data_IF_338912619031
#
_entry.id   IF_338912619031
#
_cell.length_a   1.000
_cell.length_b   1.000
_cell.length_c   1.000
_cell.angle_alpha   90.00
_cell.angle_beta   90.00
_cell.angle_gamma   90.00
#
_symmetry.space_group_name_H-M   'P 1'
#
loop_
_entity.id
_entity.type
_entity.pdbx_description
1 polymer ?
#
# COMPACT_ATOMS: atom_id res chain seq x y z
N UNK A 1 -2.65 11.10 12.53
CA UNK A 1 -2.57 10.15 11.52
C UNK A 1 -3.75 10.42 10.63
N UNK A 2 -3.66 10.83 9.55
CA UNK A 2 -4.83 10.92 8.77
C UNK A 2 -5.78 9.55 8.39
N UNK A 3 -6.84 10.31 8.68
CA UNK A 3 -8.30 9.55 8.76
C UNK A 3 -8.68 8.82 9.98
N UNK A 4 -8.41 9.59 10.90
CA UNK A 4 -8.50 9.34 12.40
C UNK A 4 -8.13 7.87 13.35
N UNK A 5 -8.97 7.72 14.18
CA UNK A 5 -8.58 6.56 14.98
C UNK A 5 -8.87 5.22 14.40
N UNK A 6 -8.45 3.91 14.22
CA UNK A 6 -8.81 2.59 14.08
C UNK A 6 -8.17 2.35 12.71
N UNK A 7 -7.67 3.39 11.79
CA UNK A 7 -7.58 3.25 10.31
C UNK A 7 -6.03 2.90 10.20
N UNK A 8 -6.33 1.55 9.01
CA UNK A 8 -5.03 1.18 8.89
C UNK A 8 -3.68 1.87 9.03
N UNK A 9 -3.70 3.03 8.34
CA UNK A 9 -2.42 3.65 8.10
C UNK A 9 -2.34 4.21 9.68
N UNK A 10 -2.78 4.22 11.32
CA UNK A 10 -3.03 4.61 12.26
C UNK A 10 -2.52 3.34 13.02
N UNK A 11 -2.76 2.24 12.41
CA UNK A 11 -2.57 0.69 13.12
C UNK A 11 -1.32 0.52 12.47
N UNK A 12 -0.29 0.53 11.58
CA UNK A 12 0.65 0.29 11.27
C UNK A 12 1.39 1.35 11.21
N UNK A 13 1.65 3.14 11.37
CA UNK A 13 2.31 3.46 11.80
C UNK A 13 2.51 3.21 13.83
N UNK A 14 1.84 3.14 14.59
CA UNK A 14 2.08 2.63 15.89
C UNK A 14 2.85 1.47 15.89
N UNK A 15 2.81 0.69 15.40
CA UNK A 15 3.56 -1.21 15.02
C UNK A 15 4.86 -1.19 14.82
N UNK A 16 4.81 -0.10 13.62
CA UNK A 16 6.22 0.15 12.78
C UNK A 16 6.92 1.42 14.53
N UNK A 17 6.06 2.07 15.38
CA UNK A 17 6.93 2.97 16.16
C UNK A 17 7.43 1.90 17.54
N UNK A 18 6.45 0.92 17.63
CA UNK A 18 7.04 0.38 19.01
C UNK A 18 7.61 -0.54 18.48
N UNK A 19 7.88 -0.94 17.03
CA UNK A 19 9.24 -1.76 16.68
C UNK A 19 10.56 -1.18 17.04
N UNK A 20 10.43 0.16 16.87
CA UNK A 20 11.68 0.71 16.75
C UNK A 20 11.90 2.04 18.35
N UNK A 21 10.98 1.30 19.23
CA UNK A 21 10.78 2.13 20.92
C UNK A 21 10.73 3.52 20.38
N UNK A 22 9.84 4.14 19.09
CA UNK A 22 9.69 5.48 19.19
C UNK A 22 7.91 5.87 19.84
N UNK A 23 7.96 6.49 20.09
CA UNK A 23 7.06 7.24 21.18
C UNK A 23 6.50 8.71 20.78
N UNK A 24 5.96 8.74 19.45
CA UNK A 24 5.39 9.99 19.33
C UNK A 24 4.18 10.91 20.07
N UNK A 25 3.88 11.87 19.88
CA UNK A 25 2.66 12.26 20.49
C UNK A 25 2.00 12.60 19.27
N UNK A 26 0.52 11.63 19.52
CA UNK A 26 -0.35 11.37 18.04
C UNK A 26 -1.38 12.81 17.92
N UNK A 27 -1.50 13.37 17.28
CA UNK A 27 -2.01 14.29 16.27
C UNK A 27 -3.27 13.37 15.18
N UNK A 28 -4.07 13.23 15.61
CA UNK A 28 -5.59 12.45 14.83
C UNK A 28 -6.61 13.37 14.61
N UNK A 29 -6.99 14.01 13.64
CA UNK A 29 -7.89 14.51 12.53
C UNK A 29 -8.46 13.88 11.10
N UNK A 30 -8.97 14.69 10.57
CA UNK A 30 -9.60 14.55 9.05
C UNK A 30 -7.96 14.63 8.17
N UNK A 31 -8.05 14.29 6.75
CA UNK A 31 -6.67 14.52 6.37
C UNK A 31 -6.29 15.96 6.03
N UNK A 32 -7.76 16.73 5.45
CA UNK A 32 -7.81 18.85 5.53
C UNK A 32 -7.10 18.87 6.44
N UNK A 33 -7.81 18.42 7.84
CA UNK A 33 -6.85 18.90 8.80
C UNK A 33 -5.68 18.68 9.61
N UNK A 34 -5.48 17.66 8.97
CA UNK A 34 -4.06 17.12 9.17
C UNK A 34 -2.57 17.94 8.23
N UNK A 35 -3.27 18.39 7.11
CA UNK A 35 -2.51 18.65 5.86
C UNK A 35 -2.42 20.60 6.70
N UNK A 36 -3.24 20.97 6.70
CA UNK A 36 -3.45 22.52 7.68
C UNK A 36 -2.87 22.48 9.52
N UNK A 37 -2.64 21.40 9.97
CA UNK A 37 -1.89 21.58 11.13
C UNK A 37 -0.64 21.47 10.83
N UNK A 38 0.02 20.77 10.01
CA UNK A 38 1.53 20.32 9.11
C UNK A 38 1.60 21.64 8.52
N UNK A 39 0.90 22.52 7.71
CA UNK A 39 1.18 23.55 6.96
C UNK A 39 1.31 24.86 7.81
N UNK A 40 0.43 24.70 9.22
CA UNK A 40 0.83 25.78 10.47
C UNK A 40 1.93 25.71 11.42
N UNK A 41 2.74 24.65 11.16
CA UNK A 41 3.46 24.27 12.13
C UNK A 41 3.18 23.34 13.30
N UNK A 42 1.97 23.24 13.83
CA UNK A 42 1.20 22.85 14.50
C UNK A 42 1.68 21.05 14.61
N UNK A 43 2.47 20.68 13.89
CA UNK A 43 3.16 19.06 13.95
C UNK A 43 4.25 18.93 13.67
N UNK A 44 4.86 18.25 13.97
CA UNK A 44 5.77 17.61 12.84
C UNK A 44 6.19 16.89 11.60
N UNK A 45 4.94 16.07 11.55
CA UNK A 45 5.47 15.10 10.61
C UNK A 45 3.33 14.63 10.19
N UNK A 46 3.00 14.08 9.31
CA UNK A 46 2.13 13.06 9.15
C UNK A 46 2.32 11.50 8.30
N UNK A 47 1.09 10.85 8.42
CA UNK A 47 1.33 9.41 7.94
C UNK A 47 0.52 9.35 7.25
N UNK A 48 0.50 8.70 5.82
CA UNK A 48 -0.17 8.35 4.56
C UNK A 48 -0.22 7.11 4.40
N UNK A 49 -1.43 6.22 4.42
CA UNK A 49 -0.98 4.85 3.80
C UNK A 49 -1.86 5.18 2.31
N UNK A 50 -1.04 5.30 1.25
CA UNK A 50 -1.74 5.44 -0.28
C UNK A 50 -1.18 4.73 -1.27
N UNK A 51 -1.39 5.36 -2.74
CA UNK A 51 -0.48 4.73 -3.48
C UNK A 51 0.82 5.72 -3.71
N UNK A 52 2.00 5.20 -4.38
CA UNK A 52 2.98 5.98 -4.84
C UNK A 52 2.79 7.10 -5.27
N UNK A 53 2.25 7.30 -6.19
CA UNK A 53 1.75 8.78 -6.35
C UNK A 53 0.21 8.91 -5.60
N UNK A 54 0.25 9.59 -4.42
CA UNK A 54 -0.93 10.17 -3.72
C UNK A 54 -1.29 11.98 -3.25
N UNK A 55 -2.72 11.64 -3.82
CA UNK A 55 -2.93 13.60 -3.73
C UNK A 55 -3.12 14.15 -2.60
N UNK A 56 -3.00 13.87 -1.84
CA UNK A 56 -3.18 14.39 -0.42
C UNK A 56 -1.48 14.52 -0.10
N UNK A 57 -0.42 13.92 -0.28
CA UNK A 57 1.16 14.52 -0.41
C UNK A 57 1.46 15.24 -1.43
N UNK A 58 0.85 15.47 -2.78
CA UNK A 58 0.70 15.85 -3.54
C UNK A 58 0.62 17.06 -3.35
N UNK A 59 -0.86 17.59 -2.25
CA UNK A 59 -1.47 18.52 -2.05
C UNK A 59 -0.49 19.98 -0.78
N UNK A 60 0.16 18.75 -0.26
CA UNK A 60 1.01 18.85 0.95
C UNK A 60 2.28 19.64 0.51
N UNK A 61 2.79 19.00 -0.52
CA UNK A 61 4.32 19.02 -1.08
C UNK A 61 4.00 20.20 -1.99
N UNK A 62 2.56 20.98 -2.85
CA UNK A 62 2.17 22.20 -3.29
C UNK A 62 2.53 23.33 -1.92
N UNK A 63 2.18 23.47 -0.76
CA UNK A 63 2.06 24.20 0.10
C UNK A 63 2.57 24.49 0.85
N UNK A 64 3.36 23.18 1.28
CA UNK A 64 5.08 23.47 2.03
C UNK A 64 5.86 22.54 1.80
N UNK A 65 7.37 22.56 1.59
CA UNK A 65 8.03 21.50 1.23
C UNK A 65 8.21 20.37 2.33
N UNK A 66 8.01 19.42 1.83
CA UNK A 66 7.96 18.14 2.33
C UNK A 66 8.90 17.24 2.06
N UNK A 67 9.46 16.40 3.31
CA UNK A 67 10.39 15.26 3.22
C UNK A 67 9.93 13.90 3.29
N UNK A 68 10.23 12.79 2.79
CA UNK A 68 9.69 11.57 3.16
C UNK A 68 10.70 10.75 3.53
N UNK A 69 10.42 10.41 5.30
CA UNK A 69 11.36 9.67 5.68
C UNK A 69 12.04 8.37 4.95
N UNK A 70 13.42 8.11 4.51
CA UNK A 70 13.45 6.87 4.18
C UNK A 70 13.82 5.85 5.15
N UNK A 71 13.55 4.41 4.78
CA UNK A 71 13.59 3.77 5.72
C UNK A 71 15.25 3.03 5.15
N UNK A 72 16.20 2.01 5.99
CA UNK A 72 17.40 1.69 5.32
C UNK A 72 16.78 0.23 5.29
N UNK A 73 17.89 -0.49 4.17
CA UNK A 73 17.65 -2.12 4.45
C UNK A 73 17.02 -2.98 5.63
N UNK A 74 18.09 -2.55 6.51
CA UNK A 74 17.88 -3.37 7.79
C UNK A 74 16.38 -2.89 8.82
N UNK A 75 16.32 -1.76 8.75
CA UNK A 75 14.91 -1.39 9.31
C UNK A 75 13.73 -1.93 8.26
N UNK A 76 13.59 -2.19 7.09
CA UNK A 76 13.26 -2.50 6.32
C UNK A 76 12.62 -3.97 6.66
N UNK A 77 13.81 -4.76 6.66
CA UNK A 77 14.36 -6.03 6.70
C UNK A 77 13.76 -6.20 8.30
N UNK A 78 13.72 -5.87 9.46
CA UNK A 78 13.25 -6.17 10.96
C UNK A 78 11.45 -5.57 10.66
N UNK A 79 11.38 -4.61 9.82
CA UNK A 79 9.65 -4.79 9.99
C UNK A 79 8.73 -5.76 9.41
N UNK A 80 9.41 -6.52 7.86
CA UNK A 80 8.87 -7.31 7.31
C UNK A 80 9.39 -8.64 7.97
N UNK A 81 10.26 -8.91 9.28
CA UNK A 81 10.03 -10.03 9.97
C UNK A 81 9.37 -10.13 10.64
N UNK A 82 8.43 -9.13 11.30
CA UNK A 82 7.63 -8.68 12.70
C UNK A 82 6.46 -8.41 12.07
N UNK A 83 6.28 -8.09 10.12
CA UNK A 83 4.74 -7.83 9.88
C UNK A 83 5.43 -7.88 8.73
N UNK A 84 4.87 -9.66 8.36
CA UNK A 84 4.93 -10.43 7.03
C UNK A 84 4.08 -9.90 5.83
N UNK A 85 3.03 -9.28 6.28
CA UNK A 85 2.07 -8.60 4.93
C UNK A 85 2.20 -6.97 4.67
N UNK A 86 3.47 -6.64 5.53
CA UNK A 86 4.46 -5.36 4.44
C UNK A 86 5.23 -6.01 3.84
N UNK A 87 4.82 -4.94 2.30
CA UNK A 87 5.69 -5.59 1.15
C UNK A 87 6.70 -4.09 1.43
N UNK A 88 7.94 -4.23 0.83
CA UNK A 88 8.67 -2.95 0.35
C UNK A 88 8.22 -2.38 -0.85
N UNK A 89 8.22 -0.89 -0.77
CA UNK A 89 8.32 0.22 -1.82
C UNK A 89 9.11 0.99 -2.26
N UNK A 90 9.38 1.21 -2.90
CA UNK A 90 10.22 2.30 -3.70
C UNK A 90 9.43 3.52 -4.37
N UNK A 91 9.49 4.68 -3.91
CA UNK A 91 9.19 5.86 -4.82
C UNK A 91 10.35 6.61 -5.32
N UNK A 92 9.96 6.51 -6.40
CA UNK A 92 11.34 7.32 -7.46
C UNK A 92 11.59 8.55 -7.08
N UNK A 93 12.48 8.84 -7.03
CA UNK A 93 13.20 10.83 -6.86
C UNK A 93 12.04 11.31 -8.19
N UNK A 94 11.58 12.40 -7.32
CA UNK A 94 10.81 13.74 -8.48
C UNK A 94 8.97 13.00 -8.54
N UNK A 95 8.87 12.09 -7.63
CA UNK A 95 7.61 11.51 -7.54
C UNK A 95 6.75 13.00 -7.02
N UNK A 96 7.54 13.84 -6.05
CA UNK A 96 7.12 15.10 -5.21
C UNK A 96 8.28 16.08 -5.42
N UNK A 97 7.66 17.21 -5.88
CA UNK A 97 8.51 18.20 -6.17
C UNK A 97 9.42 18.22 -5.28
N UNK A 98 9.46 18.26 -3.54
CA UNK A 98 10.15 18.46 -2.48
C UNK A 98 11.17 17.41 -2.53
N UNK A 99 11.07 16.32 -3.15
CA UNK A 99 11.96 14.95 -3.04
C UNK A 99 12.74 14.47 -3.96
N UNK A 100 13.91 14.59 -3.89
CA UNK A 100 15.00 14.82 -4.72
C UNK A 100 15.58 13.16 -5.18
N UNK A 101 15.43 12.12 -3.86
CA UNK A 101 15.98 11.30 -4.15
C UNK A 101 15.07 10.00 -4.25
N UNK A 102 15.18 8.83 -4.34
CA UNK A 102 14.62 8.11 -4.27
C UNK A 102 14.41 7.62 -2.37
N UNK A 103 12.94 7.18 -2.14
CA UNK A 103 12.69 6.70 -0.67
C UNK A 103 12.32 5.68 -0.72
N UNK A 104 12.80 4.56 0.05
CA UNK A 104 12.62 3.17 0.11
C UNK A 104 11.61 3.33 1.66
N UNK A 105 10.41 2.07 1.26
CA UNK A 105 9.44 2.27 2.78
C UNK A 105 9.17 0.78 2.52
N UNK A 106 8.09 0.84 3.36
CA UNK A 106 6.81 -0.24 3.50
C UNK A 106 5.47 -0.02 3.10
N UNK A 107 5.03 -0.88 2.41
CA UNK A 107 3.47 -0.61 2.10
C UNK A 107 2.61 -2.03 2.26
N UNK A 108 1.39 -2.05 1.55
CA UNK A 108 0.48 -3.11 1.37
C UNK A 108 -0.16 -3.48 0.64
N UNK A 109 -0.41 -5.00 -0.08
CA UNK A 109 -0.57 -4.66 -1.23
C UNK A 109 -2.28 -4.58 -0.51
N UNK A 110 -3.27 -4.13 -1.94
CA UNK A 110 -4.45 -3.85 -1.97
C UNK A 110 -4.93 -5.25 -2.35
N UNK A 111 -6.10 -6.00 -2.16
CA UNK A 111 -6.58 -6.81 -2.95
C UNK A 111 -8.38 -7.43 -2.65
N UNK A 112 -8.55 -7.96 -3.25
CA UNK A 112 -10.28 -8.21 -3.38
C UNK A 112 -10.02 -9.24 -2.43
N UNK A 113 -11.02 -9.59 -1.32
CA UNK A 113 -11.08 -10.81 -0.51
C UNK A 113 -12.43 -10.92 -0.67
N UNK A 114 -12.74 -12.47 -0.44
CA UNK A 114 -13.59 -13.09 -0.39
C UNK A 114 -14.00 -14.52 0.36
N UNK A 115 -14.76 -14.97 0.54
CA UNK A 115 -14.45 -16.63 1.43
C UNK A 115 -15.17 -17.20 0.62
N UNK A 116 -15.10 -18.46 1.25
CA UNK A 116 -15.09 -19.78 0.82
C UNK A 116 -16.28 -20.28 0.26
N UNK A 117 -17.79 -19.08 0.29
CA UNK A 117 -19.11 -19.47 0.05
C UNK A 117 -18.38 -19.04 -1.16
N UNK A 118 -18.16 -18.62 -2.21
CA UNK A 118 -17.78 -18.47 -3.10
C UNK A 118 -17.42 -19.27 -4.29
N UNK A 119 -18.24 -19.37 -5.32
CA UNK A 119 -17.55 -20.48 -6.08
C UNK A 119 -16.84 -20.45 -6.75
N UNK A 120 -15.79 -21.94 -7.34
CA UNK A 120 -14.82 -21.72 -8.01
C UNK A 120 -14.53 -20.92 -9.54
N UNK A 121 -16.05 -21.12 -9.68
CA UNK A 121 -16.41 -20.59 -10.92
C UNK A 121 -15.85 -19.02 -10.95
N UNK A 122 -16.84 -18.66 -9.90
CA UNK A 122 -17.29 -17.05 -9.94
C UNK A 122 -16.02 -16.58 -9.38
N UNK A 123 -14.80 -16.83 -8.62
CA UNK A 123 -13.67 -16.69 -8.50
C UNK A 123 -12.69 -16.47 -9.32
N UNK A 124 -12.59 -17.68 -10.21
CA UNK A 124 -12.24 -17.52 -11.46
C UNK A 124 -12.23 -16.47 -12.34
N UNK A 125 -13.83 -15.89 -12.58
CA UNK A 125 -14.22 -15.50 -13.63
C UNK A 125 -14.07 -13.65 -13.17
N UNK A 126 -13.74 -13.56 -11.82
CA UNK A 126 -13.38 -12.63 -11.27
C UNK A 126 -11.91 -12.28 -11.39
N UNK A 127 -11.35 -12.91 -11.14
CA UNK A 127 -10.02 -12.68 -11.71
C UNK A 127 -9.43 -12.31 -13.27
N UNK A 128 -10.66 -13.31 -14.22
CA UNK A 128 -10.60 -12.75 -15.71
C UNK A 128 -11.01 -11.81 -15.97
N UNK A 129 -11.76 -11.38 -15.21
CA UNK A 129 -12.59 -9.84 -15.93
C UNK A 129 -11.10 -8.93 -15.25
N UNK A 130 -10.40 -8.86 -14.11
CA UNK A 130 -9.34 -8.23 -13.92
C UNK A 130 -8.78 -8.44 -14.15
N UNK A 131 -8.12 -9.28 -14.73
CA UNK A 131 -6.40 -9.40 -15.45
C UNK A 131 -6.81 -9.34 -16.75
N UNK A 132 -7.43 -9.61 -17.35
CA UNK A 132 -8.21 -9.50 -18.88
C UNK A 132 -8.81 -9.00 -19.70
N UNK A 133 -9.88 -9.50 -19.09
CA UNK A 133 -11.56 -8.81 -20.00
C UNK A 133 -12.14 -7.32 -19.92
N UNK A 134 -11.41 -6.54 -18.49
CA UNK A 134 -11.80 -5.09 -18.18
C UNK A 134 -10.38 -5.08 -17.63
N UNK A 135 -9.11 -4.75 -18.09
CA UNK A 135 -7.73 -4.95 -17.98
C UNK A 135 -7.95 -3.09 -18.31
N UNK A 136 -8.00 -3.31 -19.22
CA UNK A 136 -7.98 -1.83 -20.25
C UNK A 136 -8.80 -0.25 -19.06
N UNK A 137 -10.01 -1.02 -18.85
CA UNK A 137 -11.37 -0.04 -18.59
C UNK A 137 -10.49 0.32 -17.10
N UNK A 138 -10.40 -0.69 -16.19
CA UNK A 138 -9.76 0.00 -14.84
C UNK A 138 -8.36 0.83 -15.30
N UNK A 139 -7.23 0.14 -15.79
CA UNK A 139 -6.02 0.92 -15.99
C UNK A 139 -6.78 2.04 -16.36
N UNK A 140 -7.49 2.71 -17.17
CA UNK A 140 -7.91 3.87 -17.44
C UNK A 140 -8.65 4.86 -16.18
N UNK A 141 -9.64 4.17 -15.89
CA UNK A 141 -9.57 4.52 -14.60
C UNK A 141 -9.06 4.78 -13.53
N UNK A 142 -8.26 3.90 -13.21
CA UNK A 142 -6.82 4.04 -11.92
C UNK A 142 -5.53 4.01 -12.52
N UNK A 143 -4.82 5.03 -13.18
CA UNK A 143 -3.49 4.84 -14.10
C UNK A 143 -2.51 4.84 -13.18
N UNK A 144 -2.68 4.70 -12.07
CA UNK A 144 -1.65 4.56 -10.89
C UNK A 144 -1.41 3.22 -10.75
N UNK A 145 -2.48 2.27 -10.72
CA UNK A 145 -2.68 1.37 -10.74
C UNK A 145 -2.03 0.09 -12.16
N UNK A 146 -2.11 0.77 -13.06
CA UNK A 146 -1.72 0.43 -14.15
C UNK A 146 -0.23 -0.26 -14.09
N UNK A 147 0.52 0.73 -13.65
CA UNK A 147 2.19 0.14 -13.12
C UNK A 147 2.75 -0.71 -12.70
N UNK A 148 0.76 -1.49 -11.70
CA UNK A 148 1.35 -2.82 -10.91
C UNK A 148 1.43 -3.61 -11.61
N UNK A 149 2.23 -4.37 -11.22
CA UNK A 149 2.06 -6.55 -11.69
C UNK A 149 1.55 -6.97 -10.41
N UNK A 150 0.04 -6.86 -10.73
CA UNK A 150 -1.27 -7.38 -10.64
C UNK A 150 -0.97 -9.36 -10.36
N UNK A 151 0.17 -9.85 -10.80
CA UNK A 151 0.59 -11.16 -10.46
C UNK A 151 1.41 -11.02 -9.54
N UNK A 152 2.66 -10.55 -9.10
CA UNK A 152 3.21 -10.38 -7.94
C UNK A 152 2.80 -10.04 -6.74
N UNK A 153 1.81 -8.91 -6.75
CA UNK A 153 1.10 -8.61 -5.87
C UNK A 153 0.02 -9.27 -5.18
N UNK A 154 -0.56 -9.89 -6.44
CA UNK A 154 -1.30 -10.86 -5.91
C UNK A 154 -0.65 -12.37 -4.91
N UNK A 155 0.10 -12.83 -5.86
CA UNK A 155 1.44 -13.88 -5.09
C UNK A 155 2.00 -12.74 -3.67
N UNK A 156 1.79 -11.88 -3.39
CA UNK A 156 2.75 -11.35 -1.99
C UNK A 156 1.63 -11.72 -1.01
N UNK A 157 -0.12 -12.07 -1.56
CA UNK A 157 -0.83 -12.30 -0.03
C UNK A 157 -0.24 -13.15 0.93
N UNK A 158 -0.65 -12.20 2.34
CA UNK A 158 -0.21 -13.33 3.18
C UNK A 158 -1.21 -14.01 3.78
N UNK A 159 -2.56 -14.45 3.29
CA UNK A 159 -3.59 -15.20 3.47
C UNK A 159 -3.72 -16.24 1.68
N UNK A 160 -4.03 -17.75 1.81
CA UNK A 160 -4.53 -18.40 1.27
C UNK A 160 -5.22 -17.89 0.00
N UNK A 161 -4.62 -18.23 -1.37
CA UNK A 161 -5.59 -17.29 -2.29
C UNK A 161 -6.93 -18.50 -2.57
N UNK A 162 -7.63 -17.71 -2.91
CA UNK A 162 -9.35 -18.33 -3.50
C UNK A 162 -9.01 -19.53 -4.62
N UNK A 163 -9.62 -20.37 -4.87
CA UNK A 163 -9.15 -21.59 -5.55
C UNK A 163 -9.38 -21.31 -6.88
N UNK A 164 -10.31 -20.10 -7.49
CA UNK A 164 -10.61 -19.76 -8.58
C UNK A 164 -8.96 -18.67 -9.23
N UNK A 165 -8.81 -18.28 -8.16
CA UNK A 165 -7.87 -17.34 -8.28
C UNK A 165 -6.45 -18.35 -8.69
N UNK A 166 -6.12 -19.40 -7.95
CA UNK A 166 -5.27 -20.50 -8.12
C UNK A 166 -5.30 -20.91 -9.63
N UNK A 167 -6.55 -21.47 -10.30
CA UNK A 167 -6.87 -22.03 -10.92
C UNK A 167 -6.82 -20.96 -12.14
N UNK A 168 -7.33 -19.50 -12.36
CA UNK A 168 -6.25 -18.56 -13.59
C UNK A 168 -5.29 -18.63 -13.32
N UNK A 169 -4.67 -18.39 -12.03
CA UNK A 169 -3.20 -18.06 -12.44
C UNK A 169 -2.00 -19.26 -12.80
N UNK A 170 -2.32 -20.34 -12.64
CA UNK A 170 -1.91 -21.60 -12.65
C UNK A 170 -2.14 -21.52 -14.56
N UNK A 171 -3.47 -21.52 -14.90
CA UNK A 171 -3.99 -21.60 -16.38
C UNK A 171 -3.03 -20.27 -17.47
N UNK A 172 -2.64 -19.34 -17.12
CA UNK A 172 -1.44 -18.14 -17.26
C UNK A 172 -0.36 -18.46 -17.59
N UNK A 173 0.37 -20.05 -16.72
CA UNK A 173 1.15 -20.46 -16.58
C UNK A 173 2.05 -19.67 -15.22
N UNK A 174 1.81 -19.10 -14.79
CA UNK A 174 1.91 -18.81 -13.44
C UNK A 174 2.07 -20.01 -12.03
N UNK A 175 3.92 -20.05 -11.43
CA UNK A 175 3.56 -21.13 -10.17
C UNK A 175 2.78 -20.45 -8.88
N UNK A 176 1.69 -20.80 -8.32
CA UNK A 176 1.79 -20.33 -7.44
C UNK A 176 2.23 -21.18 -6.26
N UNK A 177 2.61 -20.72 -5.15
CA UNK A 177 3.06 -20.94 -3.77
C UNK A 177 2.69 -21.74 -3.27
N UNK A 178 2.98 -23.34 -2.78
CA UNK A 178 2.32 -24.29 -2.27
C UNK A 178 1.64 -23.62 -0.79
N UNK A 179 2.17 -22.77 -0.22
CA UNK A 179 1.72 -21.61 0.84
C UNK A 179 0.58 -21.20 0.74
N UNK A 180 0.26 -20.85 -0.25
CA UNK A 180 -1.09 -20.09 -0.60
C UNK A 180 -1.94 -20.33 -1.68
N UNK A 181 -2.20 -22.02 -1.28
CA UNK A 181 -3.13 -23.24 -1.88
C UNK A 181 -3.80 -23.36 -0.71
#
# INVERSE_FOLDING_TARGET
>A
CPGGTGTSAESIFKNICDLFDCAPEYFTASQSDSADAYANREIVGTVKLGPVVDSYVMQLDASIPIDIIDLSEDEIAKIREKYPYLIEVDIPAGTYDGVDHDVHTVGTPQGCQTTTAVSQQDGYNVCKAVFEDAKEKWQAAYPVGAENDLVELTLASSIPLHAGTVQYLTEIGVEVPEAQI
#
